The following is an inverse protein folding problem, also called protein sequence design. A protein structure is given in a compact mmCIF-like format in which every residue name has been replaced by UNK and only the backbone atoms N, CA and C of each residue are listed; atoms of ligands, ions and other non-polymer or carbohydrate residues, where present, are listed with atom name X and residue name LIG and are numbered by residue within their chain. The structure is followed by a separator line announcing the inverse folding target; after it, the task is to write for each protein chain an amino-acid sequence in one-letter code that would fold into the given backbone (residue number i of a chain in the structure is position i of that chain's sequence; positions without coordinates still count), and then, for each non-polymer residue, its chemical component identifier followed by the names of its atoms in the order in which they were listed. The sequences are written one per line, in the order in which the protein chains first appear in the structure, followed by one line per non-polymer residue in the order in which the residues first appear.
data_IF_865688171868
#
_entry.id   IF_865688171868
#
_cell.length_a   1.000
_cell.length_b   1.000
_cell.length_c   1.000
_cell.angle_alpha   90.00
_cell.angle_beta   90.00
_cell.angle_gamma   90.00
#
_symmetry.space_group_name_H-M   'P 1'
#
loop_
_entity.id
_entity.type
_entity.pdbx_description
1 polymer ?
#
# COMPACT_ATOMS: atom_id res chain seq x y z
N UNK A 1 8.04 -23.25 -4.16
CA UNK A 1 8.36 -22.82 -2.94
C UNK A 1 7.21 -21.21 -2.68
N UNK A 2 6.16 -21.18 -2.14
CA UNK A 2 5.15 -20.32 -2.11
C UNK A 2 5.51 -19.15 -1.26
N UNK A 3 5.95 -17.81 -1.17
CA UNK A 3 6.48 -16.91 -1.05
C UNK A 3 5.01 -15.43 -1.17
N UNK A 4 4.97 -14.61 0.24
CA UNK A 4 4.54 -13.50 0.48
C UNK A 4 5.02 -12.23 0.30
N UNK A 5 4.46 -11.25 -0.41
CA UNK A 5 5.07 -9.87 -0.60
C UNK A 5 4.75 -9.00 0.92
N UNK A 6 5.07 -8.20 1.32
CA UNK A 6 4.82 -7.46 2.09
C UNK A 6 4.00 -6.27 1.06
N UNK A 7 2.76 -5.31 0.95
CA UNK A 7 2.91 -4.60 -0.08
C UNK A 7 2.67 -3.19 0.34
N UNK A 8 3.05 -3.04 1.49
CA UNK A 8 3.13 -1.46 2.18
C UNK A 8 3.78 -1.58 3.77
N UNK A 9 5.06 -1.17 3.82
CA UNK A 9 5.84 -0.80 4.40
C UNK A 9 6.56 0.75 4.71
N UNK A 10 7.20 1.04 6.35
CA UNK A 10 7.28 2.44 6.14
C UNK A 10 8.95 1.66 6.62
N UNK A 11 9.94 1.13 6.05
CA UNK A 11 11.06 1.17 6.40
C UNK A 11 12.21 1.84 6.58
N UNK A 12 12.28 3.24 6.33
CA UNK A 12 13.05 4.38 6.45
C UNK A 12 12.62 5.61 7.52
N UNK A 13 11.31 4.77 8.39
CA UNK A 13 10.83 5.90 9.86
C UNK A 13 11.72 5.68 10.67
N UNK A 14 12.08 6.20 11.47
CA UNK A 14 12.93 6.15 12.73
C UNK A 14 13.09 4.85 13.32
N UNK A 15 11.93 4.31 13.45
CA UNK A 15 11.20 3.14 14.48
C UNK A 15 12.20 1.65 14.07
N UNK A 16 13.12 1.92 12.59
CA UNK A 16 14.20 0.84 12.17
C UNK A 16 15.45 0.92 12.06
N UNK A 17 16.05 3.00 12.80
CA UNK A 17 16.74 2.95 12.05
C UNK A 17 18.28 2.47 12.62
N UNK A 18 17.76 2.01 13.59
CA UNK A 18 18.78 1.41 14.27
C UNK A 18 19.00 -0.33 14.01
N UNK A 19 17.85 -1.27 13.19
CA UNK A 19 18.24 -2.42 13.46
C UNK A 19 17.22 -2.33 11.87
N UNK A 20 17.25 -2.29 10.85
CA UNK A 20 16.80 -1.99 9.55
C UNK A 20 17.33 -3.14 8.85
N UNK A 21 18.64 -3.33 9.33
CA UNK A 21 19.12 -5.24 8.02
C UNK A 21 18.76 -6.27 8.80
N UNK A 22 18.37 -6.06 10.47
CA UNK A 22 18.31 -7.31 11.00
C UNK A 22 16.16 -7.64 10.49
N UNK A 23 15.69 -6.63 10.50
CA UNK A 23 14.27 -6.42 10.07
C UNK A 23 14.05 -6.88 8.89
N UNK A 24 14.60 -6.40 8.12
CA UNK A 24 15.09 -6.95 6.21
C UNK A 24 15.30 -8.33 6.05
N UNK A 25 15.92 -9.03 7.26
CA UNK A 25 16.60 -10.68 7.52
C UNK A 25 15.28 -11.34 7.95
N UNK A 26 14.84 -10.83 8.47
CA UNK A 26 14.22 -11.26 9.32
C UNK A 26 12.24 -11.57 8.49
N UNK A 27 12.59 -10.79 7.70
CA UNK A 27 11.33 -10.71 6.79
C UNK A 27 11.35 -11.52 5.58
N UNK A 28 12.63 -11.93 5.32
CA UNK A 28 12.86 -12.97 4.72
C UNK A 28 13.35 -14.71 5.11
N UNK A 29 13.66 -14.42 6.35
CA UNK A 29 13.34 -15.61 6.70
C UNK A 29 12.17 -16.56 7.07
N UNK A 30 10.92 -15.06 7.29
CA UNK A 30 9.84 -15.65 7.51
C UNK A 30 9.32 -15.96 6.43
N UNK A 31 9.46 -16.17 5.21
CA UNK A 31 9.12 -16.56 3.81
C UNK A 31 8.61 -14.97 2.77
N UNK A 32 8.98 -13.88 3.49
CA UNK A 32 8.92 -12.61 2.91
C UNK A 32 9.62 -12.85 1.85
N UNK A 33 9.42 -12.52 0.36
CA UNK A 33 10.04 -12.43 -0.65
C UNK A 33 10.44 -10.97 -1.51
N UNK A 34 9.72 -10.22 -1.17
CA UNK A 34 9.20 -8.76 -1.79
C UNK A 34 8.89 -7.91 -0.92
N UNK A 35 9.05 -7.12 -0.79
CA UNK A 35 8.62 -5.52 -0.11
C UNK A 35 8.47 -4.13 -0.75
N UNK A 36 7.33 -3.36 -0.58
CA UNK A 36 7.07 -2.48 -1.26
C UNK A 36 7.11 -1.22 -0.21
N UNK A 37 8.36 -0.23 -0.09
CA UNK A 37 8.25 0.69 0.77
C UNK A 37 8.07 1.60 0.18
N UNK A 38 7.15 2.71 1.62
CA UNK A 38 6.42 3.43 1.20
C UNK A 38 6.60 5.17 0.99
N UNK A 39 6.30 5.88 0.62
CA UNK A 39 7.41 7.67 0.59
C UNK A 39 5.96 8.20 1.30
N UNK A 40 5.89 9.21 2.01
CA UNK A 40 4.86 9.72 2.83
C UNK A 40 5.04 11.25 2.38
N UNK A 41 6.32 11.09 2.23
CA UNK A 41 7.00 13.22 1.47
C UNK A 41 7.81 13.06 0.91
N UNK A 42 8.71 14.22 0.18
CA UNK A 42 9.47 14.55 -0.98
C UNK A 42 11.14 13.93 -0.48
N UNK A 43 11.10 14.11 0.82
CA UNK A 43 12.45 14.05 1.48
C UNK A 43 13.20 12.86 1.36
N UNK A 44 11.73 11.77 1.62
CA UNK A 44 11.64 10.29 0.70
C UNK A 44 12.17 9.75 0.13
N UNK A 45 11.96 10.47 -1.33
CA UNK A 45 12.29 9.83 -2.21
C UNK A 45 13.42 9.30 -2.24
N UNK A 46 14.62 10.05 -2.39
CA UNK A 46 16.61 9.12 -2.58
C UNK A 46 16.50 8.57 -1.44
N UNK A 47 15.71 8.45 -0.46
CA UNK A 47 16.28 7.54 1.05
C UNK A 47 15.78 6.36 0.25
N UNK A 48 14.39 6.23 -0.31
CA UNK A 48 13.90 4.90 -0.41
C UNK A 48 14.69 4.43 -2.22
N UNK A 49 14.74 5.16 -2.88
CA UNK A 49 15.36 4.54 -4.26
C UNK A 49 16.86 4.10 -3.58
N UNK A 50 17.61 4.80 -2.72
CA UNK A 50 18.88 3.92 -2.21
C UNK A 50 18.70 2.93 -1.66
N UNK A 51 17.63 2.90 -0.93
CA UNK A 51 17.33 1.92 0.03
C UNK A 51 17.12 0.20 -1.11
N UNK A 52 16.07 0.75 -2.00
CA UNK A 52 16.21 -0.73 -3.09
C UNK A 52 17.66 -0.90 -3.80
N UNK A 53 18.16 0.05 -3.91
CA UNK A 53 19.56 -0.32 -4.51
C UNK A 53 20.34 -1.30 -3.88
N UNK A 54 20.10 -1.42 -2.38
CA UNK A 54 21.13 -2.13 -1.52
C UNK A 54 20.24 -3.66 -1.55
N UNK A 55 19.09 -3.81 -2.03
CA UNK A 55 18.05 -5.38 -2.06
C UNK A 55 17.29 -5.24 -3.09
N UNK A 56 17.92 -6.96 -3.77
CA UNK A 56 17.11 -6.52 -5.22
C UNK A 56 15.26 -6.73 -5.01
N UNK A 57 15.06 -7.30 -4.45
CA UNK A 57 13.82 -7.75 -3.58
C UNK A 57 12.72 -6.28 -3.23
N UNK A 58 13.08 -5.39 -2.92
CA UNK A 58 12.50 -4.21 -2.13
C UNK A 58 12.69 -3.55 -3.06
N UNK A 59 11.30 -2.79 -3.33
CA UNK A 59 10.92 -1.37 -3.99
C UNK A 59 10.40 -0.59 -3.79
N UNK A 60 10.01 0.30 -4.47
CA UNK A 60 9.38 1.71 -3.93
C UNK A 60 8.46 2.36 -4.38
N UNK A 61 7.38 3.47 -3.19
CA UNK A 61 6.89 3.99 -4.39
C UNK A 61 7.42 5.75 -4.17
N UNK A 62 6.49 6.46 -4.66
CA UNK A 62 7.35 8.08 -4.25
C UNK A 62 5.63 8.56 -4.62
N UNK A 63 5.02 9.60 -3.25
CA UNK A 63 4.52 10.35 -3.28
C UNK A 63 4.26 11.33 -1.89
N UNK A 64 3.14 11.65 -1.77
CA UNK A 64 2.79 12.93 -0.72
C UNK A 64 1.53 12.47 0.62
N UNK A 65 2.04 11.76 1.50
CA UNK A 65 1.07 11.54 1.99
C UNK A 65 0.15 12.91 2.49
N UNK A 66 -1.54 12.41 2.73
CA UNK A 66 -2.27 13.78 2.74
C UNK A 66 -1.88 14.39 4.36
N UNK A 67 -1.58 13.82 5.31
CA UNK A 67 -0.76 14.24 6.33
C UNK A 67 0.25 15.53 6.70
N UNK A 68 1.11 14.96 5.22
CA UNK A 68 2.44 16.05 4.91
C UNK A 68 1.83 16.85 3.66
N UNK A 69 0.48 16.98 3.19
CA UNK A 69 -0.04 17.90 1.90
C UNK A 69 0.51 19.32 2.31
N UNK A 70 0.07 19.82 3.25
CA UNK A 70 0.38 21.37 3.64
C UNK A 70 1.79 21.75 3.06
N UNK A 71 2.63 20.82 3.58
CA UNK A 71 4.08 21.01 3.14
C UNK A 71 4.77 21.04 2.38
N UNK A 72 3.62 20.34 1.09
CA UNK A 72 4.55 19.71 -0.52
C UNK A 72 3.44 20.58 -1.20
N UNK A 73 2.34 21.04 -0.70
CA UNK A 73 1.43 21.56 -1.62
C UNK A 73 1.81 21.78 -3.27
N UNK A 74 2.95 22.65 -3.04
CA UNK A 74 3.68 23.29 -4.24
C UNK A 74 4.27 21.76 -5.38
N UNK A 75 4.41 20.77 -4.85
CA UNK A 75 5.12 19.73 -5.27
C UNK A 75 4.22 19.49 -6.99
N UNK A 76 5.23 19.32 -7.98
CA UNK A 76 4.77 19.40 -9.29
C UNK A 76 4.64 17.81 -10.19
N UNK A 77 3.36 17.70 -10.63
CA UNK A 77 3.55 16.91 -11.61
C UNK A 77 4.47 16.20 -11.93
N UNK A 78 5.18 16.80 -12.91
CA UNK A 78 6.41 16.80 -13.52
C UNK A 78 7.41 16.24 -12.79
N UNK A 79 8.13 16.35 -11.42
CA UNK A 79 8.29 16.10 -10.38
C UNK A 79 8.49 14.67 -9.75
N UNK A 80 6.72 14.36 -9.74
CA UNK A 80 6.75 13.08 -9.59
C UNK A 80 6.73 12.30 -10.46
N UNK A 81 6.77 12.58 -11.45
CA UNK A 81 6.88 11.85 -13.08
C UNK A 81 8.38 11.48 -13.40
N UNK A 82 9.36 12.46 -12.84
CA UNK A 82 10.76 12.09 -13.16
C UNK A 82 11.15 11.23 -12.08
N UNK A 83 10.75 11.32 -10.67
CA UNK A 83 10.89 10.24 -9.97
C UNK A 83 10.60 8.85 -10.15
N UNK A 84 8.97 8.49 -10.63
CA UNK A 84 8.13 7.49 -11.43
C UNK A 84 9.40 6.61 -12.36
N UNK A 85 9.94 7.28 -12.70
CA UNK A 85 11.04 6.53 -14.33
C UNK A 85 11.78 5.84 -13.53
N UNK A 86 12.04 5.81 -12.21
CA UNK A 86 13.17 4.94 -11.81
C UNK A 86 13.14 3.53 -11.78
N UNK A 87 13.92 2.54 -12.24
CA UNK A 87 13.19 1.15 -12.30
C UNK A 87 12.85 0.51 -10.84
N UNK A 88 13.56 1.41 -9.71
CA UNK A 88 13.04 0.46 -8.35
C UNK A 88 11.70 1.22 -7.53
N UNK A 89 11.46 2.40 -8.71
CA UNK A 89 10.00 2.74 -8.36
C UNK A 89 8.83 2.46 -8.92
N UNK A 90 7.96 1.54 -8.29
CA UNK A 90 6.86 0.83 -9.04
C UNK A 90 5.28 1.45 -8.94
N UNK A 91 5.34 2.37 -7.95
CA UNK A 91 3.90 2.90 -7.26
C UNK A 91 3.50 4.31 -7.42
N UNK A 92 2.71 5.19 -7.11
CA UNK A 92 2.48 6.31 -7.25
C UNK A 92 2.11 6.57 -5.65
N UNK A 93 2.22 6.83 -4.78
CA UNK A 93 1.66 6.58 -3.41
C UNK A 93 2.69 6.87 -2.39
N UNK A 94 2.67 6.86 -1.35
CA UNK A 94 1.02 6.74 -0.29
C UNK A 94 0.61 8.37 -0.73
N UNK A 95 -0.59 8.12 -1.54
CA UNK A 95 -1.67 9.90 -1.51
C UNK A 95 -3.24 8.72 -1.15
N UNK A 96 -3.70 10.29 -0.77
CA UNK A 96 -5.01 10.24 -1.02
C UNK A 96 -5.51 11.23 0.14
N UNK A 97 -6.81 10.89 0.73
CA UNK A 97 -7.75 11.65 1.92
C UNK A 97 -7.36 11.20 2.95
N UNK A 98 -7.06 12.17 4.32
CA UNK A 98 -7.51 11.69 5.97
C UNK A 98 -8.10 12.87 6.31
N UNK A 99 -9.58 12.53 6.39
CA UNK A 99 -10.47 13.92 7.29
C UNK A 99 -10.36 13.65 8.72
N UNK A 100 -10.07 12.60 9.27
CA UNK A 100 -9.60 12.18 10.67
C UNK A 100 -8.50 13.23 11.41
N UNK A 101 -7.69 12.93 10.86
CA UNK A 101 -6.25 14.25 11.41
C UNK A 101 -6.59 15.02 10.39
N UNK A 102 -6.57 16.62 11.21
CA UNK A 102 -6.80 17.80 10.56
C UNK A 102 -5.14 18.30 10.22
N UNK A 103 -4.23 17.36 9.85
CA UNK A 103 -3.00 17.80 10.18
C UNK A 103 -2.49 18.90 8.33
N UNK A 104 -3.64 18.31 7.48
CA UNK A 104 -3.40 19.36 6.43
C UNK A 104 -4.79 19.42 5.95
N UNK A 105 -5.45 20.92 5.15
CA UNK A 105 -6.45 21.35 5.15
C UNK A 105 -7.02 20.34 3.86
N UNK A 106 -8.07 19.85 3.73
CA UNK A 106 -8.67 19.07 2.83
C UNK A 106 -9.03 19.55 1.42
N UNK A 107 -8.81 20.74 1.42
CA UNK A 107 -8.42 21.27 -0.18
C UNK A 107 -7.23 20.70 -0.58
N UNK A 108 -6.42 21.28 -0.11
CA UNK A 108 -4.50 20.85 -0.09
C UNK A 108 -4.30 19.43 -0.10
N UNK A 109 -5.48 18.62 0.35
CA UNK A 109 -5.34 16.90 -0.31
C UNK A 109 -5.86 16.62 -0.88
N UNK A 110 -6.72 17.42 -1.27
CA UNK A 110 -7.62 16.67 -2.87
C UNK A 110 -6.98 17.19 -4.10
N UNK A 111 -6.38 18.29 -3.78
CA UNK A 111 -5.09 19.16 -5.25
C UNK A 111 -4.38 18.30 -5.47
N UNK A 112 -3.62 18.15 -3.97
CA UNK A 112 -2.37 16.88 -4.56
C UNK A 112 -2.74 15.47 -4.56
N UNK A 113 -4.03 14.98 -4.02
CA UNK A 113 -4.50 13.61 -4.61
C UNK A 113 -4.55 13.54 -6.21
N UNK A 114 -5.27 14.45 -6.40
CA UNK A 114 -5.30 14.71 -8.41
C UNK A 114 -4.31 15.10 -8.60
N UNK A 115 -3.54 15.22 -8.45
CA UNK A 115 -1.80 16.05 -8.99
C UNK A 115 -1.08 14.15 -9.17
N UNK A 116 -1.30 13.21 -7.49
CA UNK A 116 -0.89 12.20 -7.61
C UNK A 116 -1.53 10.91 -8.99
N UNK A 117 -3.66 11.25 -9.19
CA UNK A 117 -3.67 10.24 -10.52
C UNK A 117 -3.11 10.66 -11.37
N UNK A 118 -3.12 11.82 -11.80
CA UNK A 118 -1.96 12.28 -13.34
C UNK A 118 -1.29 11.81 -13.11
N UNK A 119 -0.52 11.85 -12.05
CA UNK A 119 0.88 11.23 -12.49
C UNK A 119 0.84 9.58 -13.02
N UNK A 120 -0.02 8.99 -12.01
CA UNK A 120 -0.13 7.53 -12.07
C UNK A 120 -0.56 7.31 -13.39
N UNK A 121 -1.69 8.06 -14.26
CA UNK A 121 -2.15 8.28 -15.49
C UNK A 121 -1.03 8.30 -16.38
N UNK A 122 -0.47 9.04 -16.62
CA UNK A 122 1.09 9.14 -17.40
C UNK A 122 1.82 7.81 -17.51
N UNK A 123 2.23 7.72 -16.31
CA UNK A 123 3.22 6.65 -16.18
C UNK A 123 2.91 5.44 -15.95
N UNK A 124 1.27 4.95 -15.89
CA UNK A 124 0.75 3.30 -15.89
C UNK A 124 0.98 2.43 -14.44
N UNK A 125 1.90 3.84 -13.35
CA UNK A 125 2.95 3.15 -12.53
C UNK A 125 0.88 2.98 -11.36
N UNK A 126 0.52 2.11 -10.43
CA UNK A 126 -0.60 2.00 -9.56
C UNK A 126 -0.23 3.03 -8.37
N UNK A 127 -1.31 3.90 -8.99
CA UNK A 127 -1.56 5.02 -7.53
C UNK A 127 -1.53 4.33 -6.04
N UNK A 128 -1.39 4.08 -4.88
CA UNK A 128 -1.33 3.45 -3.83
C UNK A 128 -2.32 4.70 -2.36
N UNK A 129 -3.67 4.13 -2.46
CA UNK A 129 -4.61 4.96 -1.83
C UNK A 129 -4.90 5.01 -0.19
N UNK A 130 -4.27 6.04 0.11
CA UNK A 130 -4.70 6.22 1.72
C UNK A 130 -6.33 6.98 1.66
N UNK A 131 -7.19 6.55 2.24
CA UNK A 131 -8.04 6.79 2.82
C UNK A 131 -8.72 6.62 3.87
N UNK A 132 -9.28 7.63 4.71
CA UNK A 132 -9.56 7.37 6.60
C UNK A 132 -11.03 9.06 6.56
N UNK A 133 -12.00 8.45 6.80
CA UNK A 133 -13.27 9.40 7.00
C UNK A 133 -13.65 10.72 5.79
N UNK A 134 -12.93 9.83 4.43
CA UNK A 134 -13.01 10.06 3.58
C UNK A 134 -13.57 9.68 2.18
N UNK A 135 -14.61 8.15 2.54
CA UNK A 135 -14.90 7.42 1.43
C UNK A 135 -15.71 8.31 0.31
N UNK A 136 -16.28 9.15 0.65
CA UNK A 136 -17.23 9.42 -0.33
C UNK A 136 -17.08 10.79 -1.17
N UNK A 137 -15.98 11.41 -0.81
CA UNK A 137 -14.86 12.29 -1.30
C UNK A 137 -13.91 11.64 -2.14
N UNK A 138 -13.82 10.54 -1.76
CA UNK A 138 -12.57 9.58 -2.31
C UNK A 138 -13.16 8.70 -3.62
N UNK A 139 -14.62 8.07 -3.57
CA UNK A 139 -15.50 7.69 -4.45
C UNK A 139 -15.58 8.41 -5.51
N UNK A 140 -16.36 9.69 -5.68
CA UNK A 140 -16.22 10.99 -6.25
C UNK A 140 -15.41 11.25 -6.54
N UNK A 141 -13.96 11.28 -6.35
CA UNK A 141 -13.01 11.73 -6.93
C UNK A 141 -12.28 10.64 -8.11
N UNK A 142 -12.37 9.66 -7.71
CA UNK A 142 -11.84 8.36 -8.12
C UNK A 142 -12.76 8.11 -9.38
N UNK A 143 -13.94 8.27 -9.10
CA UNK A 143 -15.14 8.22 -10.44
C UNK A 143 -15.02 9.76 -11.44
N UNK A 144 -14.56 10.49 -10.80
CA UNK A 144 -14.75 11.67 -11.96
C UNK A 144 -12.98 11.34 -12.38
N UNK A 145 -11.54 11.15 -12.14
CA UNK A 145 -11.14 11.18 -12.74
C UNK A 145 -11.09 9.97 -13.59
N UNK A 146 -11.25 8.87 -13.30
CA UNK A 146 -11.44 7.91 -13.98
C UNK A 146 -11.78 7.91 -15.36
N UNK A 147 -12.71 8.95 -16.15
CA UNK A 147 -13.53 9.41 -17.08
C UNK A 147 -12.43 10.54 -17.50
N UNK A 148 -11.40 10.40 -17.48
CA UNK A 148 -10.05 11.46 -17.99
C UNK A 148 -9.69 10.28 -18.68
N UNK A 149 -9.09 9.37 -18.15
CA UNK A 149 -8.54 8.14 -18.64
C UNK A 149 -8.18 7.18 -17.24
N UNK A 150 -7.94 5.82 -17.59
CA UNK A 150 -7.33 4.89 -16.75
C UNK A 150 -6.18 5.02 -15.86
N UNK A 151 -6.16 4.37 -14.57
CA UNK A 151 -4.90 4.21 -14.22
C UNK A 151 -5.34 3.24 -13.02
N UNK A 152 -4.20 2.18 -13.02
CA UNK A 152 -3.67 1.40 -11.83
C UNK A 152 -3.98 1.32 -10.35
N UNK A 153 -4.48 0.73 -9.55
CA UNK A 153 -4.35 1.28 -8.36
C UNK A 153 -5.26 0.55 -7.15
N UNK A 154 -4.35 0.70 -5.52
CA UNK A 154 -4.66 -0.33 -4.73
C UNK A 154 -5.40 0.98 -3.83
N UNK A 155 -6.62 0.89 -2.69
CA UNK A 155 -7.18 0.79 -1.71
C UNK A 155 -5.99 0.46 -0.58
N UNK A 156 -5.13 1.01 -0.25
CA UNK A 156 -3.96 0.39 0.78
C UNK A 156 -4.74 -0.04 2.78
N UNK A 157 -4.54 -0.60 3.33
CA UNK A 157 -5.07 -0.30 4.88
C UNK A 157 -6.25 -0.61 4.68
N UNK A 158 -6.82 -1.10 4.03
CA UNK A 158 -8.32 -1.03 3.86
C UNK A 158 -9.57 -1.21 4.96
N UNK A 159 -9.73 -0.16 5.88
CA UNK A 159 -10.93 -0.10 6.57
C UNK A 159 -12.19 0.10 6.31
N UNK A 160 -12.63 0.85 5.19
CA UNK A 160 -13.71 1.27 4.79
C UNK A 160 -14.97 0.61 4.34
N UNK A 161 -15.99 0.93 4.43
CA UNK A 161 -17.02 0.18 4.07
C UNK A 161 -17.48 -0.16 2.64
N UNK A 162 -18.13 -1.16 2.19
CA UNK A 162 -19.21 -1.63 1.43
C UNK A 162 -19.08 -0.95 -0.05
N UNK A 163 -19.27 0.67 -0.25
CA UNK A 163 -19.43 1.66 -0.86
C UNK A 163 -17.90 1.73 -1.94
N UNK A 164 -17.57 2.05 -0.79
CA UNK A 164 -16.05 2.09 -1.70
C UNK A 164 -14.81 1.08 -1.75
N UNK A 165 -15.39 -0.20 -1.17
CA UNK A 165 -15.01 -1.37 -1.59
C UNK A 165 -15.46 -1.57 -3.55
N UNK A 166 -16.84 -1.33 -3.47
CA UNK A 166 -17.29 -1.63 -5.03
C UNK A 166 -16.41 -0.48 -5.59
N UNK A 167 -16.55 0.47 -5.36
CA UNK A 167 -16.24 1.69 -6.45
C UNK A 167 -14.76 1.44 -6.68
N UNK A 168 -13.71 1.14 -5.91
CA UNK A 168 -12.54 0.24 -6.25
C UNK A 168 -12.82 -1.33 -7.30
N UNK A 169 -13.61 -1.91 -6.74
CA UNK A 169 -13.59 -2.81 -7.71
C UNK A 169 -14.03 -2.48 -9.02
N UNK A 170 -15.30 -1.64 -8.90
CA UNK A 170 -15.77 -1.50 -10.60
C UNK A 170 -15.27 -0.83 -11.14
N UNK A 171 -13.93 0.17 -10.65
CA UNK A 171 -12.65 0.76 -11.22
C UNK A 171 -11.52 -0.61 -11.90
N UNK A 172 -11.45 -1.29 -11.01
CA UNK A 172 -10.68 -2.64 -11.79
C UNK A 172 -9.42 -2.46 -10.58
N UNK A 173 -9.51 -1.57 -9.25
CA UNK A 173 -8.54 -1.62 -8.23
C UNK A 173 -8.42 -2.73 -7.34
N UNK A 174 -7.21 -2.52 -6.82
CA UNK A 174 -7.10 -4.15 -5.85
C UNK A 174 -7.37 -3.22 -4.35
N UNK A 175 -7.43 -4.19 -3.34
CA UNK A 175 -7.88 -4.04 -1.99
C UNK A 175 -6.61 -4.91 -0.80
N UNK A 176 -5.93 -3.61 -0.78
CA UNK A 176 -4.88 -4.07 0.39
C UNK A 176 -5.34 -4.28 2.13
N UNK A 177 -5.10 -5.29 2.67
CA UNK A 177 -5.22 -5.83 3.91
C UNK A 177 -4.45 -5.70 4.70
N UNK A 178 -4.89 -5.15 6.75
CA UNK A 178 -3.36 -4.98 6.86
C UNK A 178 -3.82 -5.87 7.89
N UNK A 179 -2.80 -5.92 9.29
CA UNK A 179 -2.58 -6.74 10.61
C UNK A 179 -4.26 -6.14 11.38
N UNK A 180 -5.16 -4.88 10.94
CA UNK A 180 -6.34 -4.72 11.43
C UNK A 180 -7.27 -5.92 11.60
N UNK A 181 -7.27 -6.58 10.47
CA UNK A 181 -8.59 -7.56 9.87
C UNK A 181 -8.49 -8.53 10.76
N UNK A 182 -7.24 -8.44 11.67
CA UNK A 182 -7.23 -9.97 12.94
C UNK A 182 -7.31 -9.20 14.40
N UNK A 183 -7.79 -7.94 14.39
CA UNK A 183 -8.52 -7.22 15.83
C UNK A 183 -9.81 -8.17 15.70
N UNK A 184 -10.08 -8.55 17.38
CA UNK A 184 -11.56 -8.39 17.68
C UNK A 184 -12.50 -7.48 17.21
N UNK A 185 -12.57 -6.06 17.47
CA UNK A 185 -13.31 -4.99 16.66
C UNK A 185 -13.17 -4.92 15.53
N UNK A 186 -12.64 -5.87 14.38
CA UNK A 186 -12.72 -5.81 12.99
C UNK A 186 -13.58 -6.38 12.60
N UNK A 187 -15.00 -6.51 12.95
CA UNK A 187 -16.22 -7.49 12.55
C UNK A 187 -16.70 -6.56 10.95
N UNK A 188 -17.34 -5.75 11.50
CA UNK A 188 -17.97 -4.65 10.35
C UNK A 188 -16.27 -4.90 8.49
N UNK A 189 -15.41 -4.55 9.33
CA UNK A 189 -14.19 -4.86 8.05
C UNK A 189 -14.47 -6.01 7.50
N UNK A 190 -14.34 -7.36 8.38
CA UNK A 190 -14.87 -8.80 7.82
C UNK A 190 -16.04 -8.72 6.90
N UNK A 191 -17.55 -8.44 7.47
CA UNK A 191 -18.46 -8.70 6.70
C UNK A 191 -18.19 -7.98 5.54
N UNK A 192 -17.50 -7.00 5.19
CA UNK A 192 -17.21 -6.22 4.21
C UNK A 192 -16.75 -7.08 3.07
N UNK A 193 -14.83 -7.58 3.35
CA UNK A 193 -14.21 -7.91 2.77
C UNK A 193 -14.62 -9.63 2.34
N UNK A 194 -15.86 -9.74 2.83
CA UNK A 194 -15.74 -11.06 2.52
C UNK A 194 -15.99 -11.73 1.07
N UNK A 195 -16.76 -10.88 0.48
CA UNK A 195 -17.78 -10.34 -1.20
C UNK A 195 -16.11 -10.41 -1.96
N UNK A 196 -15.59 -9.65 -1.26
CA UNK A 196 -14.02 -8.94 -2.58
C UNK A 196 -13.40 -10.21 -2.88
N UNK A 197 -13.53 -10.14 -4.28
CA UNK A 197 -12.71 -11.32 -4.79
C UNK A 197 -11.07 -11.64 -4.78
N UNK A 198 -10.69 -13.09 -4.53
CA UNK A 198 -9.55 -12.99 -4.00
C UNK A 198 -8.41 -12.36 -5.47
N UNK A 199 -8.91 -12.89 -6.11
CA UNK A 199 -7.59 -11.49 -7.68
C UNK A 199 -7.65 -10.49 -7.10
N UNK A 200 -8.01 -9.52 -6.30
CA UNK A 200 -8.24 -8.46 -5.56
C UNK A 200 -7.81 -8.20 -4.66
N UNK A 201 -7.57 -8.89 -4.01
CA UNK A 201 -6.77 -9.32 -2.51
C UNK A 201 -5.31 -8.77 -3.08
N UNK A 202 -4.97 -7.80 -2.11
CA UNK A 202 -3.28 -8.18 -1.71
C UNK A 202 -3.12 -7.98 0.39
N UNK A 203 -2.12 -8.47 0.43
CA UNK A 203 -1.76 -8.13 2.07
C UNK A 203 -0.73 -7.41 2.22
N UNK A 204 -0.36 -6.45 3.73
CA UNK A 204 0.35 -5.74 3.51
C UNK A 204 0.86 -5.66 5.26
N UNK A 205 1.66 -4.98 6.02
CA UNK A 205 1.97 -4.88 7.20
C UNK A 205 1.27 -3.43 7.64
N UNK A 206 1.72 -2.44 7.10
CA UNK A 206 1.95 -1.00 7.16
C UNK A 206 2.56 -0.80 8.32
N UNK A 207 3.71 -1.54 8.60
CA UNK A 207 4.68 -1.23 9.06
C UNK A 207 5.54 -0.09 9.27
N UNK A 208 5.93 0.40 10.72
CA UNK A 208 6.28 0.09 12.08
C UNK A 208 4.41 -0.41 12.69
N UNK A 209 3.13 0.79 12.19
CA UNK A 209 1.63 -0.03 12.84
C UNK A 209 1.21 -1.17 12.92
N UNK A 210 0.40 -1.09 13.59
CA UNK A 210 -1.06 -2.04 13.13
C UNK A 210 -0.66 -3.46 13.45
N UNK A 211 0.14 -3.88 14.30
CA UNK A 211 0.88 -5.11 14.16
C UNK A 211 -0.30 -6.15 14.63
N UNK A 212 -0.28 -7.36 13.69
CA UNK A 212 -1.54 -8.26 13.97
C UNK A 212 -1.59 -9.16 15.04
N UNK A 213 -2.37 -9.90 15.19
CA UNK A 213 -2.82 -10.83 16.27
C UNK A 213 -1.68 -11.52 15.70
N UNK A 214 -0.96 -12.92 16.56
CA UNK A 214 -0.55 -12.66 17.61
C UNK A 214 0.40 -11.52 18.41
N UNK A 215 1.15 -11.16 17.88
CA UNK A 215 2.31 -10.05 18.02
C UNK A 215 1.47 -8.56 18.13
N UNK A 216 -0.02 -8.44 18.73
CA UNK A 216 -0.45 -7.21 18.98
C UNK A 216 0.62 -6.92 20.20
N UNK A 217 0.72 -4.91 19.88
CA UNK A 217 0.89 -4.34 21.29
C UNK A 217 2.73 -3.88 21.01
N UNK A 218 3.08 -4.99 20.28
CA UNK A 218 4.68 -4.91 19.66
C UNK A 218 5.15 -3.67 18.75
N UNK A 219 6.06 -3.32 18.17
CA UNK A 219 7.00 -2.58 16.70
C UNK A 219 6.27 -3.61 15.99
N UNK A 220 5.09 -3.14 14.76
CA UNK A 220 5.36 -4.47 13.49
C UNK A 220 6.43 -4.05 12.88
N UNK A 221 6.66 -5.25 12.15
CA UNK A 221 7.92 -5.38 10.93
C UNK A 221 7.58 -6.39 10.04
N UNK A 222 7.98 -6.03 8.61
CA UNK A 222 7.20 -6.98 7.57
C UNK A 222 6.92 -8.59 7.59
N UNK A 223 7.94 -8.69 8.07
CA UNK A 223 7.63 -10.45 8.75
C UNK A 223 6.84 -10.84 9.53
N UNK A 224 5.59 -10.34 9.99
CA UNK A 224 4.18 -10.23 10.25
C UNK A 224 3.45 -9.98 9.56
N UNK A 225 3.75 -9.84 8.29
CA UNK A 225 2.96 -9.65 6.79
C UNK A 225 2.11 -11.83 7.22
N UNK A 226 3.42 -12.55 7.28
CA UNK A 226 2.58 -14.01 7.24
C UNK A 226 1.48 -14.21 8.38
N UNK A 227 1.51 -13.54 9.30
CA UNK A 227 -0.20 -13.55 10.57
C UNK A 227 -1.65 -13.12 9.61
N UNK A 228 -1.01 -12.16 9.14
CA UNK A 228 -2.17 -11.36 8.26
C UNK A 228 -2.34 -12.52 7.84
N UNK A 229 -1.68 -12.38 6.50
CA UNK A 229 -2.14 -13.48 5.36
C UNK A 229 -2.71 -14.83 5.84
N UNK A 230 -2.12 -15.61 7.09
CA UNK A 230 -2.19 -16.84 7.86
C UNK A 230 -3.64 -16.72 8.10
N UNK A 231 -4.10 -15.82 8.75
CA UNK A 231 -5.77 -15.46 9.42
C UNK A 231 -6.48 -15.39 7.97
N UNK A 232 -6.31 -14.72 6.91
CA UNK A 232 -6.62 -14.42 5.79
C UNK A 232 -7.37 -15.67 4.83
N UNK A 233 -6.13 -16.31 4.91
CA UNK A 233 -6.42 -17.74 4.06
C UNK A 233 -7.49 -18.85 5.02
N UNK A 234 -7.26 -18.62 6.47
CA UNK A 234 -8.66 -19.44 7.25
C UNK A 234 -9.60 -18.54 7.21
N UNK A 235 -9.84 -17.13 7.05
CA UNK A 235 -11.25 -16.44 6.63
C UNK A 235 -11.80 -16.88 5.32
N UNK A 236 -11.17 -16.93 4.22
CA UNK A 236 -11.61 -17.39 2.58
C UNK A 236 -11.72 -18.99 2.72
N UNK A 237 -11.03 -19.57 3.90
CA UNK A 237 -11.07 -20.79 3.75
C UNK A 237 -10.56 -21.93 2.60
N UNK A 238 -8.88 -21.10 2.82
CA UNK A 238 -7.94 -21.23 1.18
C UNK A 238 -6.98 -22.01 2.33
N UNK A 239 -6.48 -22.55 1.18
CA UNK A 239 -4.87 -23.29 1.88
C UNK A 239 -3.72 -22.23 2.28
N UNK A 240 -3.29 -21.94 3.17
CA UNK A 240 -2.20 -20.90 3.25
C UNK A 240 -1.38 -20.52 2.11
N UNK A 241 -0.65 -21.56 1.48
CA UNK A 241 0.44 -21.70 0.07
C UNK A 241 -0.54 -20.85 -0.88
N UNK A 242 -1.17 -21.69 -0.99
CA UNK A 242 -2.55 -21.25 -2.37
C UNK A 242 -2.87 -19.36 -2.08
N UNK A 243 -3.15 -19.14 -1.27
CA UNK A 243 -3.24 -17.84 -0.94
C UNK A 243 -1.91 -16.75 -0.92
N UNK A 244 -1.00 -17.21 -0.50
CA UNK A 244 0.37 -16.34 -0.73
C UNK A 244 0.47 -16.46 -2.05
N UNK A 245 0.14 -17.36 -2.73
CA UNK A 245 0.35 -17.51 -4.43
C UNK A 245 0.06 -16.90 -4.89
N UNK A 246 -1.53 -16.54 -4.67
CA UNK A 246 -2.50 -15.85 -4.85
C UNK A 246 -2.35 -14.43 -5.26
N UNK A 247 -2.10 -13.97 -3.54
CA UNK A 247 -1.57 -12.71 -3.36
C UNK A 247 -0.40 -11.92 -4.04
N UNK A 248 0.46 -13.17 -3.60
CA UNK A 248 1.65 -12.89 -4.77
C UNK A 248 1.54 -12.45 -6.16
N UNK A 249 0.83 -13.12 -6.71
CA UNK A 249 0.48 -13.08 -8.18
C UNK A 249 -0.17 -11.72 -8.67
N UNK A 250 -1.30 -11.08 -6.99
CA UNK A 250 -2.03 -10.33 -7.56
C UNK A 250 -0.98 -9.10 -7.45
N UNK A 251 -0.04 -9.00 -6.41
CA UNK A 251 1.20 -7.46 -6.67
C UNK A 251 1.93 -7.60 -7.68
N UNK A 252 2.27 -8.83 -8.62
CA UNK A 252 3.06 -9.17 -9.70
C UNK A 252 2.12 -8.26 -10.64
N UNK A 253 0.45 -8.54 -11.11
CA UNK A 253 -0.19 -7.75 -11.86
C UNK A 253 -0.48 -6.96 -11.88
N UNK A 254 -0.72 -6.02 -10.67
CA UNK A 254 -0.61 -4.44 -10.13
C UNK A 254 0.68 -3.83 -10.65
N UNK A 255 1.47 -4.21 -10.07
CA UNK A 255 2.99 -3.82 -10.14
C UNK A 255 3.67 -4.32 -10.35
N UNK A 256 3.40 -4.17 -11.92
CA UNK A 256 3.69 -5.20 -13.26
C UNK A 256 5.30 -4.60 -13.39
N UNK A 257 5.98 -3.61 -13.06
CA UNK A 257 7.60 -3.25 -12.96
C UNK A 257 8.51 -3.97 -12.15
N UNK A 258 7.42 -4.58 -11.18
CA UNK A 258 8.06 -5.39 -9.47
C UNK A 258 8.96 -6.95 -10.30
N UNK A 259 10.08 -7.53 -10.12
CA UNK A 259 10.45 -8.41 -10.83
C UNK A 259 10.94 -8.56 -9.12
N UNK A 260 10.63 -10.09 -9.03
CA UNK A 260 11.17 -10.58 -7.74
C UNK A 260 12.04 -12.07 -8.19
N UNK A 261 13.21 -11.70 -7.42
CA UNK A 261 14.32 -12.83 -8.04
C UNK A 261 14.21 -13.97 -6.70
N UNK A 262 14.05 -14.74 -7.45
CA UNK A 262 14.39 -16.30 -6.43
C UNK A 262 15.68 -16.66 -5.96
N UNK A 263 16.30 -16.00 -5.17
CA UNK A 263 17.70 -16.32 -4.64
C UNK A 263 17.72 -17.71 -4.10
#
# INVERSE_FOLDING_TARGET
MSYLVDTHCHLIFKDFREDLDSVINNAFNSGVKGMLVISTQEEEFNPLINLTQKYSNIFCSIGIHPHSAHLHSDISEELIIKFANNDRVIGIGETGLDFYYENSEKDIQIQLFKRHINASRETQLPIIIHTRDADDVTIDILKKESKKGSFPGVIHCFTAGPELAKAALDLGFYISLSGIVTFKNAEELRETIKDIPLERILVETDSPYLSPEPVRGGRNEPANVVHTANYLANFYDIDKQSFYEKTTDNFLKLFNKAKIINE
#
